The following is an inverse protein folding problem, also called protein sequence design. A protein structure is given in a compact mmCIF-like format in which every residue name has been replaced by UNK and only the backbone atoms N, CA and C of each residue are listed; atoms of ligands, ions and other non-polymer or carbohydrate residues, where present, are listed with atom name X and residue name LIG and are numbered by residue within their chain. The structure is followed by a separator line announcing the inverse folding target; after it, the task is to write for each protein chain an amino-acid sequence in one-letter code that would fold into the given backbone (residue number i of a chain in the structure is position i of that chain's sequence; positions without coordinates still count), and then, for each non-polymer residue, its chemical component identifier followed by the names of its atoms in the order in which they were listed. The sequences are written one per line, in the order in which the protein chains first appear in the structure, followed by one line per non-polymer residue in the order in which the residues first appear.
data_IF_552805823643
#
_entry.id   IF_552805823643
#
_cell.length_a   1.000
_cell.length_b   1.000
_cell.length_c   1.000
_cell.angle_alpha   90.00
_cell.angle_beta   90.00
_cell.angle_gamma   90.00
#
_symmetry.space_group_name_H-M   'P 1'
#
loop_
_entity.id
_entity.type
_entity.pdbx_description
1 polymer ?
#
# COMPACT_ATOMS: atom_id res chain seq x y z
N UNK A 1 27.09 -46.89 -0.85
CA UNK A 1 26.66 -45.22 -0.47
C UNK A 1 26.12 -44.29 -1.18
N UNK A 2 24.67 -44.59 -1.19
CA UNK A 2 24.03 -43.74 -2.27
C UNK A 2 24.09 -42.09 -2.22
N UNK A 3 24.22 -41.46 -3.13
CA UNK A 3 23.75 -39.79 -3.44
C UNK A 3 22.46 -39.90 -3.26
N UNK A 4 21.85 -39.64 -2.43
CA UNK A 4 20.25 -38.69 -2.41
C UNK A 4 20.47 -36.99 -2.88
N UNK A 5 20.38 -36.48 -3.82
CA UNK A 5 19.98 -35.14 -4.24
C UNK A 5 18.72 -35.40 -3.82
N UNK A 6 18.01 -34.56 -3.15
CA UNK A 6 16.44 -34.17 -2.92
C UNK A 6 16.07 -33.25 -3.87
N UNK A 7 14.97 -33.92 -5.29
CA UNK A 7 14.48 -33.43 -6.12
C UNK A 7 12.82 -32.50 -5.76
N UNK A 8 12.93 -31.70 -4.37
CA UNK A 8 11.80 -30.83 -4.34
C UNK A 8 11.79 -29.63 -3.87
N UNK A 9 12.60 -28.58 -4.15
CA UNK A 9 12.61 -27.34 -4.36
C UNK A 9 12.74 -26.78 -5.80
N UNK A 10 11.48 -26.08 -6.46
CA UNK A 10 11.41 -25.56 -7.47
C UNK A 10 12.41 -24.59 -7.38
N UNK A 11 14.01 -24.28 -8.31
CA UNK A 11 14.82 -23.43 -8.67
C UNK A 11 14.07 -22.32 -9.08
N UNK A 12 13.32 -21.27 -8.06
CA UNK A 12 12.97 -20.02 -8.64
C UNK A 12 14.46 -19.18 -8.85
N UNK A 13 14.60 -18.95 -10.00
CA UNK A 13 15.55 -18.21 -10.83
C UNK A 13 16.35 -16.73 -9.84
N UNK A 14 17.74 -16.76 -9.29
CA UNK A 14 17.95 -15.82 -9.09
C UNK A 14 17.87 -14.52 -10.09
N UNK A 15 16.82 -13.97 -10.06
CA UNK A 15 16.40 -12.69 -10.73
C UNK A 15 16.47 -11.31 -9.71
N UNK A 16 17.37 -10.85 -10.00
CA UNK A 16 17.99 -9.77 -9.30
C UNK A 16 16.60 -8.65 -9.45
N UNK A 17 16.16 -7.66 -8.15
CA UNK A 17 15.65 -7.46 -8.63
C UNK A 17 15.46 -6.13 -9.56
N UNK A 18 14.57 -5.24 -10.09
CA UNK A 18 14.72 -4.54 -10.40
C UNK A 18 15.49 -2.78 -10.06
N UNK A 19 16.13 -2.33 -10.05
CA UNK A 19 16.96 -1.08 -9.21
C UNK A 19 16.19 -0.05 -8.60
N UNK A 20 14.73 -0.01 -9.51
CA UNK A 20 13.83 0.72 -9.46
C UNK A 20 12.28 0.18 -8.30
N UNK A 21 12.84 -1.49 -8.23
CA UNK A 21 12.03 -2.36 -7.59
C UNK A 21 11.54 -1.59 -5.73
N UNK A 22 10.35 -1.09 -5.87
CA UNK A 22 9.69 -0.80 -4.33
C UNK A 22 9.77 -1.80 -3.17
N UNK A 23 10.92 -1.82 -2.41
CA UNK A 23 10.78 -2.19 -0.97
C UNK A 23 10.16 -1.63 0.21
N UNK A 24 9.09 -1.82 0.35
CA UNK A 24 8.23 -0.20 1.15
C UNK A 24 7.72 -1.06 2.46
N UNK A 25 7.65 0.05 3.27
CA UNK A 25 6.70 0.32 4.36
C UNK A 25 5.97 1.08 4.47
N UNK A 26 4.28 0.73 5.29
CA UNK A 26 3.73 1.99 5.17
C UNK A 26 3.92 1.98 6.86
N UNK A 27 3.97 3.44 7.30
CA UNK A 27 4.47 3.52 8.81
C UNK A 27 4.04 4.86 8.85
N UNK A 28 2.31 5.26 8.86
CA UNK A 28 1.93 6.30 8.93
C UNK A 28 1.31 6.51 10.67
N UNK A 29 1.47 5.66 11.85
CA UNK A 29 1.61 5.38 12.37
C UNK A 29 2.57 5.80 13.34
N UNK A 30 3.83 6.04 12.70
CA UNK A 30 5.09 6.51 13.11
C UNK A 30 4.80 7.44 14.10
N UNK A 31 4.59 8.81 13.97
CA UNK A 31 3.94 10.32 14.63
C UNK A 31 3.27 9.82 16.01
N UNK A 32 2.16 9.01 15.56
CA UNK A 32 1.52 8.97 17.08
C UNK A 32 2.15 8.07 17.99
N UNK A 33 2.97 6.96 17.73
CA UNK A 33 3.39 6.21 18.40
C UNK A 33 4.48 6.79 19.27
N UNK A 34 5.58 7.65 18.27
CA UNK A 34 6.42 8.20 18.67
C UNK A 34 5.61 9.45 20.01
N UNK A 35 5.00 10.06 19.56
CA UNK A 35 4.21 10.70 20.94
C UNK A 35 3.39 10.26 22.12
N UNK A 36 3.29 8.88 21.87
CA UNK A 36 2.70 7.80 22.89
C UNK A 36 3.59 7.52 23.20
N UNK A 37 5.49 7.89 23.37
CA UNK A 37 6.46 7.48 23.63
C UNK A 37 6.76 5.93 23.65
N UNK A 38 6.35 5.61 21.92
CA UNK A 38 7.16 4.30 21.69
C UNK A 38 8.45 4.64 21.51
N UNK A 39 9.61 3.64 21.01
CA UNK A 39 10.86 3.44 20.76
C UNK A 39 10.93 2.28 19.92
N UNK A 40 11.60 2.63 18.57
CA UNK A 40 12.36 1.60 17.97
C UNK A 40 13.65 1.32 18.44
N UNK A 41 13.78 -0.40 18.50
CA UNK A 41 15.29 -0.89 18.09
C UNK A 41 15.65 -1.25 17.33
N UNK A 42 17.36 -1.00 16.89
CA UNK A 42 17.50 -2.31 15.60
C UNK A 42 17.84 -3.65 16.11
N UNK A 43 18.50 -4.35 15.51
CA UNK A 43 18.63 -5.64 15.72
C UNK A 43 19.10 -5.83 16.69
N UNK A 44 20.72 -5.16 17.11
CA UNK A 44 21.57 -4.88 18.25
C UNK A 44 20.86 -4.61 19.33
N UNK A 45 19.35 -4.37 19.50
CA UNK A 45 18.63 -3.71 20.49
C UNK A 45 19.27 -2.07 20.98
N UNK A 46 19.67 -1.48 19.72
CA UNK A 46 19.95 -0.31 20.27
C UNK A 46 19.16 0.86 19.59
N UNK A 47 18.77 1.85 20.47
CA UNK A 47 16.95 2.80 20.00
C UNK A 47 18.14 3.18 18.57
N UNK A 48 16.97 3.43 18.12
CA UNK A 48 17.16 4.16 16.78
C UNK A 48 16.34 4.51 15.86
N UNK A 49 16.59 5.62 14.82
CA UNK A 49 15.28 6.25 14.11
C UNK A 49 14.44 5.00 13.42
N UNK A 50 13.00 5.12 13.62
CA UNK A 50 12.84 3.88 12.91
C UNK A 50 12.99 4.03 11.03
N UNK A 51 13.19 5.09 10.46
CA UNK A 51 13.49 5.09 9.10
C UNK A 51 14.75 4.56 8.39
N UNK A 52 15.97 4.87 9.79
CA UNK A 52 17.19 4.27 9.49
C UNK A 52 17.03 2.76 9.93
N UNK A 53 16.09 2.12 10.45
CA UNK A 53 15.92 0.85 10.95
C UNK A 53 15.50 0.12 9.92
N UNK A 54 14.89 0.87 9.42
CA UNK A 54 13.87 -0.01 7.84
C UNK A 54 14.73 0.17 6.59
N UNK A 55 15.63 1.34 6.43
CA UNK A 55 16.62 1.29 5.30
C UNK A 55 17.92 -0.12 5.60
N UNK A 56 18.33 -0.09 6.94
CA UNK A 56 18.97 -1.00 7.41
C UNK A 56 18.63 -2.76 6.79
N UNK A 57 16.87 -2.69 6.83
CA UNK A 57 16.32 -3.51 6.28
C UNK A 57 15.86 -3.58 4.95
N UNK A 58 16.72 -2.71 3.96
CA UNK A 58 16.25 -3.19 3.05
C UNK A 58 15.07 -2.23 2.10
N UNK A 59 14.24 -1.69 3.01
CA UNK A 59 13.48 -0.85 2.62
C UNK A 59 14.10 0.56 1.84
N UNK A 60 13.45 0.79 0.78
CA UNK A 60 13.33 2.16 -0.09
C UNK A 60 12.34 3.06 -0.08
N UNK A 61 11.70 3.01 0.23
CA UNK A 61 10.19 3.53 0.15
C UNK A 61 9.49 3.40 1.00
N UNK A 62 8.07 4.64 1.22
CA UNK A 62 7.34 4.44 2.24
C UNK A 62 5.80 4.98 1.82
N UNK A 63 5.06 4.75 2.39
CA UNK A 63 3.62 4.64 1.90
C UNK A 63 3.37 5.15 3.35
N UNK A 64 2.21 6.59 3.46
CA UNK A 64 1.48 7.32 4.19
C UNK A 64 0.00 7.66 3.85
N UNK A 65 -0.63 6.85 4.45
CA UNK A 65 -2.19 7.43 4.54
C UNK A 65 -2.31 9.03 4.70
N UNK A 66 -3.52 9.56 3.94
CA UNK A 66 -4.23 10.89 4.37
C UNK A 66 -5.28 10.71 4.50
N UNK A 67 -6.17 10.96 5.54
CA UNK A 67 -7.30 11.60 6.34
C UNK A 67 -7.85 12.79 5.62
N UNK A 68 -9.10 13.35 5.80
CA UNK A 68 -9.37 14.68 5.27
C UNK A 68 -9.46 15.56 6.58
N UNK A 69 -10.57 15.30 7.55
CA UNK A 69 -10.67 15.75 8.69
C UNK A 69 -10.44 15.17 9.64
N UNK A 70 -9.71 14.20 10.34
CA UNK A 70 -9.50 13.39 11.47
C UNK A 70 -9.45 13.65 12.80
N UNK A 71 -10.35 13.79 13.66
CA UNK A 71 -10.83 14.33 14.81
C UNK A 71 -9.50 14.43 15.73
N UNK A 72 -8.26 13.47 15.78
CA UNK A 72 -6.91 13.57 16.57
C UNK A 72 -6.12 14.05 15.47
N UNK A 73 -5.96 14.47 14.84
CA UNK A 73 -5.06 15.21 13.94
C UNK A 73 -4.17 14.39 13.62
N UNK A 74 -4.18 12.70 13.50
CA UNK A 74 -3.17 11.94 12.74
C UNK A 74 -3.68 11.69 11.45
N UNK A 75 -2.75 11.48 10.82
CA UNK A 75 -2.89 11.24 8.98
C UNK A 75 -3.63 12.31 8.47
N UNK A 76 -3.33 13.72 9.14
CA UNK A 76 -4.35 14.98 8.22
C UNK A 76 -2.62 15.36 7.66
N UNK A 77 -3.38 16.76 6.80
CA UNK A 77 -2.35 17.08 5.33
C UNK A 77 -1.25 17.12 6.41
N UNK A 78 -1.08 18.09 7.45
CA UNK A 78 0.44 18.43 8.23
C UNK A 78 0.98 17.45 8.85
N UNK A 79 0.47 16.36 9.44
CA UNK A 79 1.06 14.94 9.78
C UNK A 79 1.53 14.73 8.65
N UNK A 80 0.98 14.20 7.25
CA UNK A 80 1.68 13.62 6.15
C UNK A 80 2.72 14.15 5.88
N UNK A 81 2.29 15.87 5.44
CA UNK A 81 3.73 16.49 5.16
C UNK A 81 5.00 16.40 5.91
N UNK A 82 5.08 16.30 7.42
CA UNK A 82 5.75 15.77 8.37
C UNK A 82 6.76 14.42 8.59
N UNK A 83 5.45 13.43 8.46
CA UNK A 83 6.06 12.25 8.12
C UNK A 83 6.78 11.99 6.95
N UNK A 84 6.36 12.08 5.44
CA UNK A 84 6.92 12.54 4.37
C UNK A 84 8.42 13.62 3.82
N UNK A 85 8.31 14.29 4.69
CA UNK A 85 9.64 14.77 4.63
C UNK A 85 10.49 14.62 5.34
N UNK A 86 10.50 13.93 6.78
CA UNK A 86 11.08 12.90 6.95
C UNK A 86 11.74 11.65 6.51
N UNK A 87 10.49 10.86 5.28
CA UNK A 87 10.83 10.42 5.14
C UNK A 87 12.24 10.92 3.30
N UNK A 88 12.00 11.55 3.29
CA UNK A 88 12.21 12.22 1.90
C UNK A 88 14.15 12.71 2.55
N UNK A 89 14.14 13.14 3.20
CA UNK A 89 15.28 13.45 4.03
C UNK A 89 16.42 12.08 3.99
N UNK A 90 15.75 10.82 4.50
CA UNK A 90 16.43 9.57 4.65
C UNK A 90 16.21 8.54 3.17
N UNK A 91 16.10 9.41 2.02
CA UNK A 91 16.25 8.66 0.65
C UNK A 91 15.14 8.01 0.43
N UNK A 92 14.00 8.19 0.74
CA UNK A 92 13.09 7.24 0.95
C UNK A 92 12.01 8.08 -0.22
N UNK A 93 11.67 6.79 -1.10
CA UNK A 93 10.48 7.49 -2.48
C UNK A 93 9.01 7.22 -1.44
N UNK A 94 8.13 7.71 -2.29
CA UNK A 94 6.56 8.16 -1.56
C UNK A 94 5.68 7.56 -2.20
N UNK A 95 4.78 6.76 -1.68
CA UNK A 95 3.30 6.71 -1.91
C UNK A 95 2.69 7.11 -1.03
N UNK A 96 1.63 8.06 -1.62
CA UNK A 96 0.76 8.62 -0.81
C UNK A 96 -0.70 8.05 -0.95
N UNK A 97 -1.36 7.66 0.18
CA UNK A 97 -2.57 6.86 -0.06
C UNK A 97 -3.66 7.97 0.41
N UNK A 98 -4.77 8.32 -0.09
CA UNK A 98 -5.93 8.79 -0.28
C UNK A 98 -6.76 8.80 0.29
N UNK A 99 -7.37 8.33 1.27
CA UNK A 99 -8.96 7.27 2.04
C UNK A 99 -9.87 8.05 1.59
N UNK A 100 -9.75 9.10 1.11
CA UNK A 100 -11.26 10.41 1.09
C UNK A 100 -12.31 9.87 2.33
N UNK A 101 -11.76 9.75 3.59
CA UNK A 101 -12.60 9.51 4.40
C UNK A 101 -11.76 10.50 5.64
N UNK A 102 -12.69 10.64 7.20
CA UNK A 102 -11.98 11.56 7.80
C UNK A 102 -11.36 10.15 9.13
N UNK A 103 -11.11 8.76 8.93
CA UNK A 103 -10.81 7.98 9.76
C UNK A 103 -10.46 7.20 8.68
N UNK A 104 -10.46 5.19 8.65
CA UNK A 104 -10.30 3.97 7.81
C UNK A 104 -11.02 3.93 6.76
N UNK A 105 -10.29 3.74 5.82
CA UNK A 105 -11.36 3.52 4.60
C UNK A 105 -10.65 2.01 4.15
N UNK A 106 -11.77 0.88 3.79
CA UNK A 106 -11.70 -0.31 4.06
C UNK A 106 -12.35 -0.94 3.36
N UNK A 107 -12.54 -2.60 3.07
CA UNK A 107 -13.94 -3.05 2.16
C UNK A 107 -15.21 -3.06 2.52
N UNK A 108 -15.05 -2.51 4.08
CA UNK A 108 -16.22 -2.77 5.07
C UNK A 108 -16.89 -1.23 5.41
N UNK A 109 -15.95 -0.63 5.47
CA UNK A 109 -16.32 0.89 5.37
C UNK A 109 -15.75 2.15 4.11
N UNK A 110 -16.42 2.69 3.65
CA UNK A 110 -15.84 4.07 3.03
C UNK A 110 -16.48 5.50 3.17
N UNK A 111 -16.75 5.55 4.35
CA UNK A 111 -17.86 6.92 4.70
C UNK A 111 -17.17 8.20 4.40
N UNK A 112 -17.94 8.61 3.53
CA UNK A 112 -17.79 10.18 2.91
C UNK A 112 -17.25 11.14 4.83
N UNK A 113 -16.03 12.22 4.59
CA UNK A 113 -15.72 13.19 5.39
C UNK A 113 -16.96 13.80 6.26
N UNK A 114 -17.39 14.05 6.97
CA UNK A 114 -18.29 14.99 7.70
C UNK A 114 -19.00 16.06 6.69
N UNK A 115 -17.73 16.96 6.23
CA UNK A 115 -18.20 17.98 5.70
C UNK A 115 -18.53 17.51 4.21
N UNK A 116 -18.84 16.15 3.63
CA UNK A 116 -18.84 16.08 2.36
C UNK A 116 -19.98 14.75 2.53
N UNK A 117 -20.84 14.87 3.59
CA UNK A 117 -21.74 13.85 3.71
C UNK A 117 -23.32 14.31 3.03
N UNK A 118 -23.59 15.53 2.69
CA UNK A 118 -24.98 15.70 2.14
C UNK A 118 -24.71 16.25 0.44
N UNK A 119 -23.19 15.93 0.18
CA UNK A 119 -23.00 16.40 -1.33
C UNK A 119 -23.15 14.94 -2.17
N UNK A 120 -24.12 15.99 -3.29
CA UNK A 120 -24.05 14.96 -4.65
C UNK A 120 -23.10 14.58 -5.29
N UNK A 121 -23.06 13.31 -6.25
CA UNK A 121 -21.91 13.49 -7.18
C UNK A 121 -20.83 13.99 -7.83
N UNK A 122 -21.74 15.35 -8.09
CA UNK A 122 -21.01 16.78 -8.84
C UNK A 122 -19.95 17.15 -7.68
N UNK A 123 -20.75 17.60 -6.73
CA UNK A 123 -20.05 18.30 -5.34
C UNK A 123 -18.87 17.06 -5.00
N UNK A 124 -19.08 15.69 -4.94
CA UNK A 124 -18.18 14.86 -4.41
C UNK A 124 -17.02 14.77 -5.49
N UNK A 125 -16.95 14.51 -6.64
CA UNK A 125 -16.06 15.24 -7.59
C UNK A 125 -15.58 16.02 -7.70
N UNK A 126 -15.63 17.38 -6.97
CA UNK A 126 -15.16 18.59 -6.74
C UNK A 126 -14.41 18.65 -5.89
N UNK A 127 -14.69 17.84 -4.50
CA UNK A 127 -14.25 17.59 -3.43
C UNK A 127 -13.06 16.85 -3.63
N UNK A 128 -13.28 15.74 -4.36
CA UNK A 128 -11.74 14.78 -4.48
C UNK A 128 -11.18 15.38 -5.10
N UNK A 129 -11.37 15.81 -5.83
CA UNK A 129 -10.20 16.89 -6.91
C UNK A 129 -9.64 18.50 -5.63
N UNK A 130 -10.61 18.91 -5.40
CA UNK A 130 -9.95 20.17 -4.59
C UNK A 130 -8.99 19.80 -3.15
N UNK A 131 -9.57 18.44 -2.41
CA UNK A 131 -8.45 17.89 -1.65
C UNK A 131 -7.36 17.09 -1.94
N UNK A 132 -7.41 15.98 -3.54
CA UNK A 132 -6.13 15.76 -4.13
C UNK A 132 -4.89 16.67 -4.46
N UNK A 133 -5.51 18.34 -5.08
CA UNK A 133 -4.69 18.96 -5.30
C UNK A 133 -4.29 19.45 -3.57
N UNK A 134 -4.84 19.58 -3.56
CA UNK A 134 -4.44 20.35 -1.61
C UNK A 134 -3.48 19.53 -1.32
N UNK A 135 -3.46 18.26 -1.11
CA UNK A 135 -2.56 17.81 -0.44
C UNK A 135 -1.45 17.06 -1.34
N UNK A 136 -1.42 17.13 -2.27
CA UNK A 136 -0.37 17.12 -3.42
C UNK A 136 0.52 18.62 -3.09
N UNK A 137 -0.14 19.47 -3.51
CA UNK A 137 0.54 21.23 -3.63
C UNK A 137 1.21 21.19 -1.93
N UNK A 138 0.41 20.56 -0.91
CA UNK A 138 1.32 21.20 0.51
C UNK A 138 2.36 20.44 0.73
N UNK A 139 2.28 18.71 0.12
CA UNK A 139 3.67 18.18 -0.85
C UNK A 139 4.83 18.74 -1.51
N UNK A 140 4.24 19.30 -2.62
CA UNK A 140 5.56 20.18 -3.35
C UNK A 140 5.68 21.54 -3.04
N UNK A 141 5.17 21.76 -2.12
CA UNK A 141 5.89 23.12 -1.41
C UNK A 141 6.63 22.90 -0.40
N UNK A 142 7.10 21.60 -0.16
CA UNK A 142 7.75 21.22 0.74
C UNK A 142 9.22 20.05 -0.25
N UNK A 143 8.84 20.20 -1.55
CA UNK A 143 9.36 20.17 -2.87
C UNK A 143 9.46 18.46 -2.13
N UNK A 144 8.49 17.63 -2.32
CA UNK A 144 8.00 16.54 -2.22
C UNK A 144 7.28 15.80 -2.77
N UNK A 145 7.90 15.41 -4.56
CA UNK A 145 6.76 14.87 -5.14
C UNK A 145 6.13 13.04 -5.21
N UNK A 146 5.34 12.60 -4.54
CA UNK A 146 5.05 11.40 -4.71
C UNK A 146 5.36 10.48 -5.89
N UNK A 147 6.33 9.73 -6.00
CA UNK A 147 6.23 8.91 -6.71
C UNK A 147 4.91 7.86 -7.19
N UNK A 148 3.98 7.49 -6.14
CA UNK A 148 2.67 6.93 -6.67
C UNK A 148 1.83 7.87 -5.67
N UNK A 149 0.62 7.95 -6.17
CA UNK A 149 -0.79 8.04 -5.26
C UNK A 149 -1.68 7.46 -5.57
N UNK A 150 -2.76 6.94 -4.66
CA UNK A 150 -3.66 6.07 -4.43
C UNK A 150 -4.93 6.83 -4.40
N UNK A 151 -5.78 7.00 -4.94
CA UNK A 151 -7.19 7.59 -5.30
C UNK A 151 -8.28 6.33 -4.61
N UNK A 152 -8.21 6.23 -3.13
CA UNK A 152 -8.57 5.36 -2.28
C UNK A 152 -7.69 4.27 -1.88
N UNK A 153 -8.40 4.01 -0.88
CA UNK A 153 -7.88 2.92 -0.11
C UNK A 153 -8.60 1.34 -0.17
N UNK A 154 -8.54 0.32 -0.51
CA UNK A 154 -9.19 -0.93 -0.76
C UNK A 154 -10.44 -0.91 -1.40
N UNK A 155 -10.50 -0.38 -2.56
CA UNK A 155 -11.95 0.30 -2.91
C UNK A 155 -12.83 -0.80 -3.58
N UNK A 156 -12.57 -1.79 -2.50
CA UNK A 156 -13.48 -3.22 -3.36
C UNK A 156 -14.91 -2.94 -3.68
N UNK A 157 -15.46 -2.24 -2.99
CA UNK A 157 -17.02 -1.76 -3.85
C UNK A 157 -17.29 -0.01 -3.93
N UNK A 158 -15.94 0.25 -4.48
CA UNK A 158 -16.13 1.92 -4.53
C UNK A 158 -15.22 2.71 -3.46
N UNK A 159 -15.63 3.92 -3.38
CA UNK A 159 -15.11 5.09 -2.34
C UNK A 159 -16.09 5.87 -2.06
N UNK A 160 -16.17 6.54 -1.00
CA UNK A 160 -17.18 7.58 -0.60
C UNK A 160 -18.69 7.74 -0.96
N UNK A 161 -18.97 6.30 0.05
CA UNK A 161 -21.05 5.68 0.07
C UNK A 161 -21.77 6.77 0.29
N UNK A 162 -23.24 6.77 0.11
CA UNK A 162 -23.20 5.24 -0.98
C UNK A 162 -23.05 5.89 -1.93
N UNK A 163 -22.77 7.52 -2.98
CA UNK A 163 -22.50 7.73 -3.66
C UNK A 163 -21.67 7.00 -4.91
N UNK A 164 -20.17 6.55 -4.45
CA UNK A 164 -19.42 6.27 -4.94
C UNK A 164 -19.19 4.78 -5.22
N UNK A 165 -20.63 3.96 -4.17
CA UNK A 165 -20.55 2.79 -4.34
C UNK A 165 -20.80 1.63 -5.57
N UNK A 166 -19.75 0.91 -5.65
CA UNK A 166 -19.69 0.25 -7.39
C UNK A 166 -20.71 -0.63 -7.53
N UNK A 167 -20.59 -1.45 -6.38
CA UNK A 167 -22.22 -2.13 -6.75
C UNK A 167 -23.87 -1.73 -6.83
N UNK A 168 -23.62 -0.44 -6.34
CA UNK A 168 -25.12 0.95 -6.84
C UNK A 168 -24.68 1.22 -7.97
N UNK A 169 -23.17 1.99 -8.07
CA UNK A 169 -23.15 2.78 -9.40
C UNK A 169 -21.85 2.82 -10.04
N UNK A 170 -21.54 2.04 -10.60
CA UNK A 170 -19.89 2.03 -11.24
C UNK A 170 -19.71 3.02 -11.56
N UNK A 171 -20.55 4.10 -12.86
CA UNK A 171 -20.21 5.16 -13.15
C UNK A 171 -19.62 5.99 -12.33
N UNK A 172 -20.77 5.74 -11.38
CA UNK A 172 -19.97 6.97 -9.71
C UNK A 172 -18.97 6.76 -9.77
N UNK A 173 -18.51 5.69 -8.87
CA UNK A 173 -17.23 5.24 -8.80
C UNK A 173 -16.58 5.49 -9.79
N UNK A 174 -16.70 5.38 -11.07
CA UNK A 174 -15.85 5.46 -11.85
C UNK A 174 -14.89 7.22 -12.14
N UNK A 175 -16.38 7.48 -11.73
CA UNK A 175 -16.23 9.76 -12.04
C UNK A 175 -15.25 9.64 -11.13
N UNK A 176 -15.32 9.24 -9.78
CA UNK A 176 -14.85 9.96 -8.86
C UNK A 176 -13.00 9.10 -8.96
N UNK A 177 -13.13 8.16 -9.34
CA UNK A 177 -11.91 7.71 -9.51
C UNK A 177 -10.89 8.81 -10.54
N UNK A 178 -11.97 8.93 -11.81
CA UNK A 178 -11.29 10.19 -12.67
C UNK A 178 -10.90 11.44 -12.17
N UNK A 179 -11.89 11.77 -11.40
CA UNK A 179 -11.38 13.44 -10.81
C UNK A 179 -10.13 13.03 -9.66
N UNK A 180 -9.86 11.77 -9.00
CA UNK A 180 -8.81 12.28 -8.32
C UNK A 180 -7.43 11.81 -9.07
N UNK A 181 -7.54 11.01 -10.49
CA UNK A 181 -6.63 11.21 -11.25
C UNK A 181 -6.27 12.60 -12.24
N UNK A 182 -7.23 12.93 -12.44
CA UNK A 182 -6.44 13.68 -13.12
C UNK A 182 -6.06 15.13 -12.17
N UNK A 183 -6.70 15.27 -10.43
CA UNK A 183 -6.21 15.93 -9.74
C UNK A 183 -4.79 15.83 -9.40
N UNK A 184 -4.15 14.19 -9.09
CA UNK A 184 -2.91 13.87 -9.43
C UNK A 184 -1.90 14.63 -10.24
N UNK A 185 -2.70 14.21 -11.72
CA UNK A 185 -1.94 14.66 -12.54
C UNK A 185 -1.93 16.10 -13.23
N UNK A 186 -2.66 17.12 -12.42
CA UNK A 186 -2.63 18.38 -12.74
C UNK A 186 -1.15 18.86 -11.83
N UNK A 187 -0.94 18.28 -10.75
CA UNK A 187 -0.27 19.11 -9.29
C UNK A 187 1.49 18.16 -10.11
N UNK A 188 1.10 17.05 -10.14
CA UNK A 188 2.14 16.35 -10.79
C UNK A 188 2.01 15.23 -11.79
N UNK A 189 2.04 15.48 -12.91
CA UNK A 189 2.21 14.98 -14.16
C UNK A 189 2.39 12.96 -13.90
N UNK A 190 4.13 13.31 -13.45
CA UNK A 190 5.05 11.92 -13.46
C UNK A 190 4.66 11.13 -12.28
N UNK A 191 3.90 11.82 -11.45
CA UNK A 191 3.20 10.47 -10.60
C UNK A 191 2.42 9.48 -10.77
N UNK A 192 2.67 8.20 -10.39
CA UNK A 192 1.75 7.14 -10.73
C UNK A 192 0.57 7.27 -9.81
N UNK A 193 -0.67 6.90 -10.60
CA UNK A 193 -2.62 7.19 -9.64
C UNK A 193 -2.69 5.26 -10.13
N UNK A 194 -2.55 5.00 -8.50
CA UNK A 194 -3.05 3.75 -8.04
C UNK A 194 -4.36 3.45 -7.98
N UNK A 195 -4.85 2.50 -8.44
CA UNK A 195 -5.99 2.02 -7.59
C UNK A 195 -6.05 0.88 -6.86
N UNK A 196 -6.56 0.94 -5.89
CA UNK A 196 -6.34 0.00 -4.65
C UNK A 196 -7.40 -1.20 -3.86
N UNK A 197 -7.18 -2.55 -4.18
CA UNK A 197 -8.31 -3.09 -4.25
C UNK A 197 -7.76 -4.34 -3.60
N UNK A 198 -8.14 -4.61 -2.27
CA UNK A 198 -7.89 -5.95 -1.00
C UNK A 198 -8.16 -7.33 -1.54
N UNK A 199 -7.52 -8.30 -0.81
CA UNK A 199 -8.09 -9.71 -1.14
C UNK A 199 -7.51 -9.87 -3.05
N UNK A 200 -6.07 -9.83 -3.07
CA UNK A 200 -4.97 -10.10 -4.23
C UNK A 200 -5.53 -11.33 -4.69
N UNK A 201 -5.64 -12.48 -4.15
CA UNK A 201 -5.84 -13.40 -4.41
C UNK A 201 -7.59 -13.58 -5.36
N UNK A 202 -8.96 -12.98 -4.74
CA UNK A 202 -9.47 -12.77 -5.36
C UNK A 202 -9.69 -12.04 -7.04
N UNK A 203 -9.55 -13.23 -8.02
CA UNK A 203 -9.43 -12.72 -9.14
C UNK A 203 -11.38 -11.76 -9.98
N UNK A 204 -12.17 -12.51 -9.52
CA UNK A 204 -13.12 -11.74 -9.51
C UNK A 204 -13.39 -10.49 -9.31
N UNK A 205 -13.34 -10.38 -8.08
CA UNK A 205 -12.88 -8.49 -7.41
C UNK A 205 -12.70 -8.00 -8.19
N UNK A 206 -11.35 -8.51 -8.19
CA UNK A 206 -10.21 -7.61 -9.72
C UNK A 206 -11.10 -6.81 -10.98
N UNK A 207 -11.21 -7.84 -11.14
CA UNK A 207 -12.19 -7.78 -12.43
C UNK A 207 -13.46 -7.21 -12.28
N UNK A 208 -14.36 -7.16 -11.91
CA UNK A 208 -15.31 -6.62 -11.04
C UNK A 208 -14.68 -5.18 -11.14
N UNK A 209 -14.35 -4.79 -10.54
CA UNK A 209 -14.22 -3.18 -10.27
C UNK A 209 -12.73 -2.55 -11.76
N UNK A 210 -11.97 -3.06 -11.91
CA UNK A 210 -10.94 -2.89 -13.29
C UNK A 210 -11.72 -2.61 -14.55
N UNK A 211 -12.89 -3.80 -14.59
CA UNK A 211 -13.75 -3.70 -16.13
C UNK A 211 -14.56 -2.67 -15.78
N UNK A 212 -15.37 -2.23 -14.64
CA UNK A 212 -16.02 -1.24 -14.53
C UNK A 212 -15.26 -0.02 -14.94
N UNK A 213 -14.17 0.35 -14.36
CA UNK A 213 -13.35 1.59 -14.63
C UNK A 213 -13.35 1.72 -15.89
N UNK A 214 -12.89 0.80 -16.58
CA UNK A 214 -12.18 0.72 -17.66
C UNK A 214 -13.75 1.45 -18.60
N UNK A 215 -14.87 0.52 -18.51
CA UNK A 215 -15.85 0.66 -19.31
C UNK A 215 -16.93 1.70 -19.20
N UNK A 216 -16.40 2.71 -17.74
CA UNK A 216 -16.97 4.29 -17.64
C UNK A 216 -15.73 5.27 -18.42
N UNK A 217 -14.47 4.88 -18.75
CA UNK A 217 -13.52 5.61 -18.79
C UNK A 217 -12.85 6.41 -17.98
N UNK A 218 -12.69 5.73 -16.90
CA UNK A 218 -12.09 5.90 -15.78
C UNK A 218 -10.39 5.81 -16.42
N UNK A 219 -9.23 6.35 -15.61
CA UNK A 219 -7.60 6.50 -15.58
C UNK A 219 -7.61 6.14 -14.57
N UNK A 220 -6.11 4.89 -14.23
CA UNK A 220 -5.46 4.55 -13.79
C UNK A 220 -4.26 4.26 -14.30
N UNK A 221 -3.07 4.34 -13.47
CA UNK A 221 -1.32 3.62 -13.95
C UNK A 221 -1.23 2.42 -13.73
N UNK A 222 -1.32 2.06 -12.24
CA UNK A 222 -1.29 0.83 -11.43
C UNK A 222 -2.27 0.41 -10.73
N UNK A 223 -2.31 -0.91 -10.81
CA UNK A 223 -3.39 -1.78 -10.03
C UNK A 223 -2.89 -2.17 -8.81
N UNK A 224 -3.25 -1.57 -7.67
CA UNK A 224 -2.73 -2.33 -6.23
C UNK A 224 -3.41 -2.57 -5.57
N UNK A 225 -2.57 -4.00 -4.88
CA UNK A 225 -3.46 -5.26 -4.39
C UNK A 225 -3.11 -5.15 -2.70
N UNK A 226 -3.93 -5.34 -1.77
CA UNK A 226 -3.43 -6.48 -0.41
C UNK A 226 -3.23 -7.66 -0.32
N UNK A 227 -2.66 -8.28 0.31
CA UNK A 227 -2.59 -9.93 0.48
C UNK A 227 -1.87 -9.77 2.29
N UNK A 228 -2.95 -10.55 2.83
CA UNK A 228 -2.98 -10.89 4.58
C UNK A 228 -3.44 -12.29 4.80
N UNK A 229 -1.82 -13.31 4.38
CA UNK A 229 -2.33 -14.69 5.00
C UNK A 229 -1.95 -15.03 6.32
N UNK A 230 -1.77 -16.46 6.20
CA UNK A 230 -1.40 -16.74 7.63
C UNK A 230 0.05 -17.94 7.66
N UNK A 231 0.58 -18.62 8.45
CA UNK A 231 1.23 -19.92 7.91
C UNK A 231 0.82 -20.71 7.34
N UNK A 232 -0.78 -21.10 7.61
CA UNK A 232 -1.48 -22.10 6.97
C UNK A 232 -2.01 -22.44 5.49
N UNK A 233 -1.64 -20.82 5.05
CA UNK A 233 -2.40 -20.30 3.59
C UNK A 233 -1.51 -19.73 2.52
N UNK A 234 -0.54 -19.25 3.00
CA UNK A 234 0.40 -18.34 2.77
C UNK A 234 0.88 -18.86 1.19
N UNK A 235 1.47 -19.79 0.72
CA UNK A 235 1.49 -20.61 -0.25
C UNK A 235 0.54 -20.74 -1.05
N UNK A 236 -0.50 -21.01 -1.22
CA UNK A 236 -1.90 -20.66 -1.75
C UNK A 236 -2.50 -19.75 -2.39
N UNK A 237 -2.51 -18.57 -1.45
CA UNK A 237 -2.45 -17.47 -1.41
C UNK A 237 -1.59 -16.27 -2.65
N UNK A 238 -0.06 -16.61 -2.44
CA UNK A 238 0.35 -15.89 -3.20
C UNK A 238 0.49 -16.46 -4.82
N UNK A 239 0.08 -18.10 -4.91
CA UNK A 239 -0.12 -18.29 -6.27
C UNK A 239 -1.06 -17.93 -6.67
N UNK A 240 -2.40 -17.71 -6.18
CA UNK A 240 -3.66 -16.84 -6.18
C UNK A 240 -3.46 -15.77 -6.87
N UNK A 241 -2.46 -15.14 -5.95
CA UNK A 241 -2.16 -13.18 -6.32
C UNK A 241 -1.55 -13.39 -7.19
N UNK A 242 -0.28 -14.23 -7.72
CA UNK A 242 0.03 -14.33 -9.06
C UNK A 242 -0.48 -14.64 -10.19
N UNK A 243 -1.73 -15.71 -9.96
CA UNK A 243 -2.56 -15.71 -10.72
C UNK A 243 -3.20 -14.13 -11.71
N UNK A 244 -3.83 -13.89 -10.65
CA UNK A 244 -4.22 -12.64 -10.61
C UNK A 244 -3.60 -11.55 -11.23
N UNK A 245 -2.76 -11.21 -10.51
CA UNK A 245 -1.65 -10.25 -11.08
C UNK A 245 -1.06 -10.37 -12.78
N UNK A 246 -1.08 -11.85 -13.28
CA UNK A 246 -0.96 -12.01 -14.90
C UNK A 246 -1.78 -11.49 -15.43
N UNK A 247 -3.61 -11.51 -14.56
CA UNK A 247 -4.63 -11.21 -15.59
C UNK A 247 -4.40 -10.03 -15.54
N UNK A 248 -4.35 -9.19 -14.69
CA UNK A 248 -4.39 -7.86 -14.63
C UNK A 248 -3.42 -7.18 -15.45
N UNK A 249 -2.28 -7.67 -15.73
CA UNK A 249 -1.27 -7.13 -16.55
C UNK A 249 -1.86 -7.23 -18.32
N UNK A 250 -2.25 -8.72 -18.00
CA UNK A 250 -2.29 -9.29 -19.75
C UNK A 250 -3.75 -8.41 -20.32
N UNK A 251 -4.86 -7.95 -18.87
CA UNK A 251 -6.51 -7.67 -19.64
C UNK A 251 -6.01 -5.96 -19.57
N UNK A 252 -5.35 -5.45 -19.08
CA UNK A 252 -5.24 -3.62 -19.04
C UNK A 252 -3.99 -3.33 -19.19
N UNK A 253 -2.87 -4.09 -18.97
CA UNK A 253 -1.55 -3.25 -19.74
C UNK A 253 -1.17 -2.83 -18.63
N UNK A 254 -1.35 -2.88 -17.35
CA UNK A 254 -1.16 -2.00 -16.31
C UNK A 254 -0.31 -2.37 -15.35
N UNK A 255 0.77 -1.52 -15.00
CA UNK A 255 1.97 -2.19 -13.97
C UNK A 255 0.92 -2.55 -12.30
N UNK A 256 1.74 -3.57 -11.66
CA UNK A 256 0.69 -3.95 -10.36
C UNK A 256 2.23 -3.43 -9.04
N UNK A 257 1.43 -3.05 -7.98
CA UNK A 257 1.76 -2.98 -6.58
C UNK A 257 1.26 -3.97 -5.43
N UNK A 258 1.65 -4.52 -4.59
CA UNK A 258 1.55 -4.92 -3.13
C UNK A 258 1.43 -3.54 -2.66
N UNK A 259 0.58 -3.29 -2.18
CA UNK A 259 0.72 -1.54 -2.11
C UNK A 259 0.29 -2.30 -0.22
N UNK A 260 -0.67 -3.43 0.34
CA UNK A 260 -0.34 -3.68 1.60
C UNK A 260 -0.23 -5.53 1.99
N UNK A 261 0.98 -5.72 2.47
CA UNK A 261 0.97 -7.25 2.96
C UNK A 261 1.32 -7.05 4.47
N UNK A 262 0.95 -8.17 4.97
CA UNK A 262 1.15 -8.28 6.47
C UNK A 262 0.70 -9.48 6.75
N UNK A 263 1.05 -10.20 8.36
CA UNK A 263 0.88 -11.87 8.76
C UNK A 263 1.36 -11.40 9.99
N UNK A 264 0.74 -12.25 10.68
CA UNK A 264 0.92 -12.02 12.77
C UNK A 264 2.41 -11.92 12.77
N UNK A 265 2.34 -11.33 13.80
CA UNK A 265 4.23 -11.30 14.50
C UNK A 265 4.06 -12.12 15.05
N UNK A 266 3.56 -13.28 15.32
CA UNK A 266 4.14 -14.39 16.29
C UNK A 266 4.58 -15.91 14.78
N UNK A 267 3.90 -15.24 13.52
CA UNK A 267 4.73 -16.44 12.34
C UNK A 267 5.98 -15.85 11.88
N UNK A 268 6.63 -14.74 12.37
CA UNK A 268 7.66 -14.39 11.71
C UNK A 268 8.37 -14.59 10.61
N UNK A 269 8.75 -16.39 10.86
CA UNK A 269 9.18 -17.37 9.79
C UNK A 269 8.83 -17.73 8.41
N UNK A 270 6.83 -17.72 8.86
CA UNK A 270 6.23 -17.83 7.90
C UNK A 270 6.61 -16.56 6.98
N UNK A 271 6.35 -15.55 7.33
CA UNK A 271 5.82 -13.87 7.05
C UNK A 271 7.26 -13.85 5.94
N UNK A 272 8.46 -14.30 6.91
CA UNK A 272 9.53 -13.48 5.62
C UNK A 272 9.09 -14.82 4.31
N UNK A 273 8.80 -16.15 4.46
CA UNK A 273 9.28 -16.73 3.24
C UNK A 273 7.54 -16.22 2.68
N UNK A 274 6.65 -15.98 2.74
CA UNK A 274 5.61 -15.38 1.98
C UNK A 274 5.90 -13.96 1.52
N UNK A 275 6.99 -13.21 2.52
CA UNK A 275 7.00 -11.99 1.82
C UNK A 275 8.31 -11.94 0.71
N UNK A 276 9.22 -12.96 1.01
CA UNK A 276 9.87 -13.38 -0.19
C UNK A 276 9.71 -13.92 -1.31
N UNK A 277 8.62 -14.83 -1.44
CA UNK A 277 7.96 -15.55 -2.32
C UNK A 277 7.19 -14.62 -2.93
N UNK A 278 6.50 -13.41 -2.15
CA UNK A 278 5.22 -12.40 -3.21
C UNK A 278 5.97 -11.75 -3.99
N UNK A 279 7.56 -11.49 -3.35
CA UNK A 279 8.30 -9.98 -4.05
C UNK A 279 9.21 -10.88 -5.05
N UNK A 280 9.30 -11.80 -5.08
CA UNK A 280 10.09 -12.69 -6.39
C UNK A 280 8.55 -13.15 -7.51
N UNK A 281 7.48 -13.55 -6.92
CA UNK A 281 6.03 -13.44 -7.86
C UNK A 281 6.03 -12.07 -8.53
N UNK A 282 5.82 -11.08 -7.81
CA UNK A 282 5.61 -9.43 -8.42
C UNK A 282 6.22 -9.24 -9.07
N UNK A 283 8.26 -9.13 -9.11
CA UNK A 283 9.06 -9.06 -10.11
C UNK A 283 9.04 -9.63 -11.09
N UNK A 284 8.38 -10.78 -11.39
CA UNK A 284 8.71 -11.98 -12.38
C UNK A 284 7.39 -11.45 -13.02
N UNK A 285 6.16 -10.50 -13.07
CA UNK A 285 5.51 -10.09 -14.14
C UNK A 285 6.20 -9.73 -15.18
N UNK A 286 5.56 -10.51 -16.33
CA UNK A 286 6.28 -9.52 -17.36
C UNK A 286 6.51 -8.40 -17.88
N UNK A 287 7.06 -7.84 -18.56
CA UNK A 287 7.79 -6.50 -18.96
C UNK A 287 7.99 -5.77 -18.40
N UNK A 288 8.47 -6.18 -16.96
CA UNK A 288 9.16 -6.02 -15.66
C UNK A 288 7.38 -4.80 -15.35
N UNK A 289 6.43 -5.56 -15.24
CA UNK A 289 5.25 -4.54 -14.70
C UNK A 289 4.71 -4.99 -13.30
N UNK A 290 5.74 -6.01 -12.20
CA UNK A 290 5.89 -5.61 -10.56
C UNK A 290 6.72 -4.37 -10.53
N UNK A 291 5.83 -3.42 -9.72
CA UNK A 291 6.24 -2.64 -9.13
C UNK A 291 7.03 -2.88 -7.76
N UNK A 292 6.90 -3.35 -6.56
CA UNK A 292 6.94 -3.73 -5.52
C UNK A 292 6.18 -4.36 -4.64
N UNK A 293 6.12 -4.16 -3.09
CA UNK A 293 5.56 -5.05 -2.05
C UNK A 293 5.89 -3.90 -1.31
N UNK A 294 4.50 -3.53 -0.31
CA UNK A 294 5.07 -2.66 0.67
C UNK A 294 4.08 -3.17 2.33
N UNK A 295 4.94 -3.50 3.28
CA UNK A 295 4.48 -3.75 4.22
C UNK A 295 3.91 -2.90 5.17
N UNK A 296 2.35 -3.46 5.65
CA UNK A 296 1.70 -2.53 6.31
C UNK A 296 1.90 -2.09 7.85
N UNK A 297 2.43 -0.82 7.98
CA UNK A 297 2.77 -0.81 9.31
C UNK A 297 3.71 -1.63 10.24
N UNK A 298 4.83 -2.20 9.89
CA UNK A 298 5.70 -3.62 10.49
C UNK A 298 5.81 -2.77 11.79
N UNK A 299 6.32 -1.53 12.07
CA UNK A 299 6.70 -0.82 13.00
C UNK A 299 6.11 -1.36 14.75
N UNK A 300 4.73 -1.32 13.91
CA UNK A 300 3.40 -1.67 15.34
C UNK A 300 3.65 -2.87 15.99
N UNK A 301 3.71 -2.85 17.51
CA UNK A 301 4.35 -3.87 18.02
C UNK A 301 3.52 -3.67 19.22
N UNK A 302 3.38 -4.40 20.74
CA UNK A 302 2.89 -4.87 21.95
C UNK A 302 0.81 -4.29 21.67
N UNK A 303 0.33 -4.81 19.90
CA UNK A 303 -0.88 -4.68 20.32
C UNK A 303 -0.98 -3.24 20.21
N UNK A 304 -0.30 -1.87 19.53
CA UNK A 304 -0.52 -0.80 19.21
C UNK A 304 -1.70 -0.72 18.09
N UNK A 305 -3.36 0.00 18.66
CA UNK A 305 -4.53 0.23 18.77
C UNK A 305 -5.08 -1.46 18.11
N UNK A 306 -4.22 -2.15 18.80
CA UNK A 306 -5.34 -3.69 18.68
C UNK A 306 -4.42 -4.94 17.22
N UNK A 307 -3.58 -3.89 16.82
CA UNK A 307 -3.00 -4.64 15.86
C UNK A 307 -1.95 -5.71 15.99
N UNK A 308 -1.82 -6.78 15.22
CA UNK A 308 -1.29 -7.82 15.54
C UNK A 308 -0.57 -8.70 13.89
N UNK A 309 -0.46 -7.59 12.99
CA UNK A 309 0.27 -8.42 12.05
C UNK A 309 1.58 -7.25 12.09
N UNK A 310 2.07 -6.47 12.66
CA UNK A 310 3.20 -5.67 13.01
C UNK A 310 4.51 -6.83 12.38
N UNK A 311 5.58 -6.56 12.25
CA UNK A 311 6.32 -6.95 12.22
C UNK A 311 7.92 -6.57 13.02
N UNK A 312 7.33 -6.00 14.25
CA UNK A 312 8.51 -5.74 15.42
C UNK A 312 7.84 -6.52 16.44
N UNK A 313 9.03 -7.41 16.58
CA UNK A 313 8.90 -7.69 18.44
C UNK A 313 8.22 -6.59 19.65
N UNK A 314 7.90 -7.55 20.64
CA UNK A 314 7.61 -6.97 21.98
C UNK A 314 8.51 -5.61 22.68
N UNK A 315 9.96 -6.35 22.01
CA UNK A 315 11.29 -5.25 22.70
C UNK A 315 10.77 -4.04 21.63
N UNK A 316 10.47 -3.93 20.55
CA UNK A 316 10.13 -2.72 19.48
C UNK A 316 11.17 -3.10 18.53
N UNK A 317 12.04 -4.37 18.54
CA UNK A 317 12.83 -4.80 17.34
C UNK A 317 12.20 -5.39 16.24
N UNK A 318 12.54 -5.24 14.74
CA UNK A 318 12.34 -5.65 13.79
C UNK A 318 12.73 -7.51 13.68
N UNK A 319 11.47 -8.23 13.53
CA UNK A 319 11.93 -9.94 13.24
C UNK A 319 12.07 -10.00 12.10
N UNK A 320 12.54 -11.45 11.73
CA UNK A 320 13.02 -11.79 10.96
C UNK A 320 12.29 -11.56 9.48
N UNK A 321 10.70 -11.13 9.64
CA UNK A 321 9.93 -10.89 8.56
C UNK A 321 10.39 -9.64 7.41
N UNK A 322 10.94 -8.78 8.30
CA UNK A 322 11.72 -7.37 7.86
C UNK A 322 12.79 -7.82 6.74
N UNK A 323 13.71 -9.36 7.45
CA UNK A 323 14.71 -9.86 6.53
C UNK A 323 14.37 -10.33 5.15
N UNK A 324 13.21 -10.47 4.50
CA UNK A 324 12.36 -10.70 3.49
C UNK A 324 12.96 -9.52 2.36
N UNK A 325 12.66 -8.21 2.66
CA UNK A 325 13.46 -7.01 1.99
C UNK A 325 14.63 -7.14 1.66
N UNK A 326 15.54 -7.77 2.51
CA UNK A 326 17.19 -7.35 2.05
C UNK A 326 17.34 -8.54 1.16
N UNK A 327 16.55 -9.17 0.10
CA UNK A 327 16.75 -10.08 -1.42
C UNK A 327 17.09 -8.62 -2.23
N UNK A 328 17.94 -8.95 -2.82
CA UNK A 328 18.93 -8.55 -4.16
C UNK A 328 18.38 -8.83 -5.49
#
# INVERSE_FOLDING_TARGET
MGCGKDITAPATPDTLLAATYAKGADVSWVSQMEVGSIKFYNSAGTEQDLFQILKDKGINSIRLRAWVNPADGWSNTGDVVAKALRAKNAGFRILLDLHYSDTWADPGQQAKPAAWAGQDINALKASVSSYTIGVMTALKDKGITPEWVQVGNETNNGMLWEEGKASVNMKNFADLVQAGYAAVKSVSPTSKVIVHVSNGYDNALFRFIFDGLKANGANWDVIGMSLYPTAANWQSLNDQCLTNMNDMVTRYGKEVMLAEVGMPVAEAAAAKSFITDIITKNNSLPNGKGLGVFYWEPEAYNGWQGYQLGAFDASGKPTIAMDAFLIK
#
